data_IF_807175490651
#
_entry.id   IF_807175490651
#
_cell.length_a   1.000
_cell.length_b   1.000
_cell.length_c   1.000
_cell.angle_alpha   90.00
_cell.angle_beta   90.00
_cell.angle_gamma   90.00
#
_symmetry.space_group_name_H-M   'P 1'
#
loop_
_entity.id
_entity.type
_entity.pdbx_description
1 polymer ?
#
# COMPACT_ATOMS: atom_id res chain seq x y z
N UNK A 1 -8.89 3.29 12.67
CA UNK A 1 -8.87 4.26 11.41
C UNK A 1 -8.81 4.41 10.26
N UNK A 2 -9.51 3.91 8.91
CA UNK A 2 -9.67 3.95 7.93
C UNK A 2 -9.33 5.74 7.44
N UNK A 3 -8.86 6.25 7.19
CA UNK A 3 -8.37 7.70 6.22
C UNK A 3 -8.41 7.02 5.14
N UNK A 4 -9.90 7.75 4.22
CA UNK A 4 -9.73 7.62 2.59
C UNK A 4 -8.48 8.21 2.01
N UNK A 5 -8.16 7.47 1.21
CA UNK A 5 -6.92 7.90 0.59
C UNK A 5 -7.23 9.66 -0.33
N UNK A 6 -6.28 10.72 0.26
CA UNK A 6 -6.38 11.93 -0.27
C UNK A 6 -6.45 11.80 -1.47
N UNK A 7 -7.37 12.62 -2.21
CA UNK A 7 -8.12 12.30 -3.66
C UNK A 7 -6.48 12.98 -4.91
N UNK A 8 -6.24 12.21 -5.80
CA UNK A 8 -5.32 12.66 -6.82
C UNK A 8 -5.65 14.45 -7.00
N UNK A 9 -4.02 15.18 -6.91
CA UNK A 9 -3.87 16.56 -6.76
C UNK A 9 -4.36 16.94 -8.61
N UNK A 10 -4.40 15.96 -9.56
CA UNK A 10 -4.77 16.49 -11.04
C UNK A 10 -6.15 17.04 -11.45
N UNK A 11 -7.22 15.98 -10.33
CA UNK A 11 -8.47 16.08 -10.64
C UNK A 11 -9.15 17.53 -10.99
N UNK A 12 -8.37 18.44 -10.96
CA UNK A 12 -8.75 20.03 -10.97
C UNK A 12 -8.33 20.83 -12.12
N UNK A 13 -9.16 20.76 -13.08
CA UNK A 13 -9.81 22.24 -13.72
C UNK A 13 -10.67 23.36 -13.63
N UNK A 14 -10.11 23.98 -13.52
CA UNK A 14 -10.89 25.37 -13.43
C UNK A 14 -11.49 25.79 -14.39
N UNK A 15 -12.83 26.29 -14.14
CA UNK A 15 -13.52 27.27 -14.39
C UNK A 15 -14.48 28.10 -13.77
N UNK A 16 -14.24 29.54 -13.37
CA UNK A 16 -15.48 29.84 -12.23
C UNK A 16 -16.13 30.44 -12.62
N UNK A 17 -17.41 30.95 -11.98
CA UNK A 17 -18.45 31.66 -11.65
C UNK A 17 -19.56 31.29 -10.56
N UNK A 18 -20.39 31.78 -10.51
CA UNK A 18 -20.80 32.53 -8.75
C UNK A 18 -22.08 32.01 -9.11
N UNK A 19 -23.12 31.64 -8.14
CA UNK A 19 -24.78 31.99 -7.68
C UNK A 19 -25.61 31.10 -8.06
N UNK A 20 -26.29 31.06 -7.05
CA UNK A 20 -27.88 31.12 -7.37
C UNK A 20 -28.80 30.04 -7.16
N UNK A 21 -30.10 29.50 -6.40
CA UNK A 21 -30.59 27.93 -6.37
C UNK A 21 -31.69 28.20 -7.26
N UNK A 22 -32.21 27.63 -7.90
CA UNK A 22 -33.55 27.88 -7.93
C UNK A 22 -34.39 25.80 -9.01
N UNK A 23 -34.65 25.05 -8.10
CA UNK A 23 -34.86 24.23 -8.41
C UNK A 23 -36.09 23.46 -9.62
N UNK A 24 -36.78 24.38 -9.79
CA UNK A 24 -38.23 24.25 -10.70
C UNK A 24 -38.39 23.45 -12.33
N UNK A 25 -37.09 23.84 -13.12
CA UNK A 25 -36.73 23.13 -14.59
C UNK A 25 -36.26 22.54 -14.92
N UNK A 26 -36.68 20.93 -15.75
CA UNK A 26 -36.04 20.17 -16.26
C UNK A 26 -34.87 20.56 -17.86
N UNK A 27 -34.15 21.41 -17.27
CA UNK A 27 -32.78 21.86 -18.03
C UNK A 27 -31.34 21.54 -17.72
N UNK A 28 -30.60 21.40 -18.96
CA UNK A 28 -29.29 20.92 -18.53
C UNK A 28 -28.28 22.32 -17.86
N UNK A 29 -28.72 23.55 -17.18
CA UNK A 29 -28.67 24.39 -16.56
C UNK A 29 -28.40 23.53 -14.83
N UNK A 30 -29.60 22.82 -14.09
CA UNK A 30 -30.02 22.96 -13.66
C UNK A 30 -28.67 21.40 -12.80
N UNK A 31 -28.21 20.96 -14.03
CA UNK A 31 -26.81 20.03 -13.70
C UNK A 31 -25.55 20.38 -13.85
N UNK A 32 -25.33 21.47 -14.32
CA UNK A 32 -24.02 22.51 -14.38
C UNK A 32 -24.34 23.63 -12.80
N UNK A 33 -25.22 23.66 -12.37
CA UNK A 33 -24.99 24.30 -11.35
C UNK A 33 -25.24 23.36 -9.78
N UNK A 34 -25.71 22.28 -10.24
CA UNK A 34 -25.78 20.95 -9.03
C UNK A 34 -24.14 20.74 -9.15
N UNK A 35 -23.06 20.34 -10.32
CA UNK A 35 -22.08 20.13 -10.50
C UNK A 35 -20.91 21.26 -9.94
N UNK A 36 -21.15 22.63 -10.05
CA UNK A 36 -20.83 23.47 -9.72
C UNK A 36 -20.56 23.65 -8.26
N UNK A 37 -21.95 23.42 -7.94
CA UNK A 37 -22.41 23.86 -6.17
C UNK A 37 -21.27 22.58 -5.35
N UNK A 38 -21.38 21.42 -5.75
CA UNK A 38 -20.39 20.93 -5.27
C UNK A 38 -18.94 20.30 -5.26
N UNK A 39 -18.73 21.44 -6.21
CA UNK A 39 -17.10 21.24 -5.99
C UNK A 39 -15.93 20.99 -4.85
N UNK A 40 -15.44 20.33 -4.86
CA UNK A 40 -14.48 20.23 -3.40
C UNK A 40 -13.69 21.04 -2.99
N UNK A 41 -13.02 22.46 -4.08
CA UNK A 41 -12.81 23.59 -3.58
C UNK A 41 -13.50 24.39 -2.53
N UNK A 42 -14.61 23.91 -2.66
CA UNK A 42 -15.30 24.79 -0.99
C UNK A 42 -14.73 24.25 0.25
N UNK A 43 -14.52 24.90 0.90
CA UNK A 43 -13.85 24.19 2.34
C UNK A 43 -15.15 23.21 3.54
N UNK A 44 -16.36 23.37 2.55
CA UNK A 44 -17.57 22.29 3.23
C UNK A 44 -18.51 22.22 1.83
N UNK A 45 -18.14 21.51 1.07
CA UNK A 45 -19.10 21.73 0.37
C UNK A 45 -20.51 21.16 0.62
N UNK A 46 -21.90 21.67 0.35
CA UNK A 46 -22.89 21.20 0.77
C UNK A 46 -23.56 20.51 -0.09
N UNK A 47 -23.32 18.97 0.13
CA UNK A 47 -23.47 17.77 0.01
C UNK A 47 -24.61 17.45 0.59
N UNK A 48 -24.47 17.70 1.79
CA UNK A 48 -26.14 17.63 2.58
C UNK A 48 -27.42 18.15 1.90
N UNK A 49 -26.94 19.29 1.97
CA UNK A 49 -28.28 19.80 1.04
C UNK A 49 -28.42 19.86 -0.19
N UNK A 50 -27.65 19.36 -1.16
CA UNK A 50 -27.89 18.85 -2.53
C UNK A 50 -28.43 17.65 -2.43
N UNK A 51 -28.34 16.55 -1.34
CA UNK A 51 -29.32 15.00 -1.08
C UNK A 51 -30.41 15.73 -0.35
N UNK A 52 -30.43 16.57 0.22
CA UNK A 52 -31.91 17.11 0.97
C UNK A 52 -32.66 17.58 -0.38
N UNK A 53 -32.56 18.26 -1.02
CA UNK A 53 -32.95 19.02 -2.53
C UNK A 53 -34.04 17.77 -3.23
N UNK A 54 -33.24 16.48 -2.80
CA UNK A 54 -33.87 15.34 -3.70
C UNK A 54 -33.33 14.88 -5.02
N UNK A 55 -32.20 15.54 -5.60
CA UNK A 55 -31.85 15.61 -6.78
C UNK A 55 -30.64 13.73 -7.01
N UNK A 56 -30.75 13.35 -6.24
CA UNK A 56 -29.91 12.12 -6.32
C UNK A 56 -30.34 11.30 -7.62
N UNK A 57 -31.54 10.92 -6.70
CA UNK A 57 -32.79 9.97 -8.19
C UNK A 57 -32.47 10.40 -9.61
N UNK A 58 -32.40 12.01 -10.10
CA UNK A 58 -32.87 12.04 -10.79
C UNK A 58 -31.35 12.67 -12.00
N UNK A 59 -30.13 12.64 -11.29
CA UNK A 59 -28.72 12.05 -11.63
C UNK A 59 -28.55 10.95 -12.08
N UNK A 60 -29.14 10.21 -11.45
CA UNK A 60 -28.86 8.57 -11.47
C UNK A 60 -29.76 8.46 -12.81
N UNK A 61 -30.75 8.92 -13.34
CA UNK A 61 -31.80 8.35 -14.37
C UNK A 61 -30.41 9.37 -15.63
N UNK A 62 -30.41 10.47 -15.54
CA UNK A 62 -29.63 11.28 -16.86
C UNK A 62 -27.99 10.67 -16.81
N UNK A 63 -27.79 9.27 -16.22
CA UNK A 63 -26.99 8.63 -16.10
C UNK A 63 -27.26 7.69 -17.70
N UNK A 64 -28.47 7.44 -17.69
CA UNK A 64 -29.06 6.27 -18.59
C UNK A 64 -29.61 6.98 -20.01
N UNK A 65 -29.36 8.23 -20.19
CA UNK A 65 -30.07 8.90 -20.93
C UNK A 65 -28.88 9.65 -21.93
N UNK A 66 -28.42 9.20 -23.27
CA UNK A 66 -27.36 9.25 -23.64
C UNK A 66 -27.67 10.78 -24.47
N UNK A 67 -29.17 11.25 -24.76
CA UNK A 67 -29.67 12.55 -25.13
C UNK A 67 -29.49 13.66 -23.98
N UNK A 68 -28.82 13.49 -22.71
CA UNK A 68 -28.41 14.37 -21.50
C UNK A 68 -27.15 14.51 -21.17
N UNK A 69 -26.79 15.02 -20.47
CA UNK A 69 -25.28 15.44 -20.07
C UNK A 69 -24.63 14.35 -18.90
N UNK A 70 -24.66 13.15 -19.90
CA UNK A 70 -23.92 11.99 -18.65
C UNK A 70 -22.88 12.01 -17.89
N UNK A 71 -22.23 12.76 -18.44
CA UNK A 71 -20.72 13.46 -17.75
C UNK A 71 -21.30 14.23 -15.99
N UNK A 72 -21.65 15.22 -16.54
CA UNK A 72 -21.95 15.78 -15.63
C UNK A 72 -22.96 15.70 -14.31
N UNK A 73 -23.69 14.68 -14.53
CA UNK A 73 -24.41 13.85 -13.76
C UNK A 73 -23.47 13.27 -12.93
N UNK A 74 -22.78 12.73 -13.39
CA UNK A 74 -21.74 11.39 -12.91
C UNK A 74 -20.65 11.78 -12.22
N UNK A 75 -20.30 13.37 -12.47
CA UNK A 75 -19.37 14.19 -11.63
C UNK A 75 -20.48 14.18 -10.37
N UNK A 76 -21.52 14.98 -10.41
CA UNK A 76 -21.91 15.35 -9.18
C UNK A 76 -22.39 14.31 -8.42
N UNK A 77 -22.59 13.19 -8.55
CA UNK A 77 -22.74 11.70 -8.24
C UNK A 77 -21.41 11.74 -7.14
N UNK A 78 -19.88 11.91 -8.08
CA UNK A 78 -19.05 11.39 -7.88
C UNK A 78 -18.49 12.18 -6.30
N UNK A 79 -18.97 13.84 -6.54
CA UNK A 79 -18.59 14.27 -5.77
C UNK A 79 -19.63 14.15 -4.47
N UNK A 80 -20.85 13.80 -4.37
CA UNK A 80 -21.19 13.22 -3.42
C UNK A 80 -20.50 11.85 -2.56
N UNK A 81 -20.42 11.18 -3.36
CA UNK A 81 -19.81 9.70 -2.96
C UNK A 81 -18.21 9.79 -2.41
N UNK A 82 -17.72 11.38 -2.03
CA UNK A 82 -16.62 11.51 -2.29
C UNK A 82 -16.73 12.26 -0.48
N UNK A 83 -17.94 12.38 -0.01
CA UNK A 83 -18.48 13.14 1.38
C UNK A 83 -18.18 11.89 2.11
N UNK A 84 -19.29 12.11 3.17
CA UNK A 84 -19.40 10.67 4.66
C UNK A 84 -19.58 9.30 3.92
N UNK A 85 -19.86 8.16 4.37
CA UNK A 85 -20.00 7.13 4.44
C UNK A 85 -21.64 7.20 4.06
N UNK A 86 -22.51 7.97 5.17
CA UNK A 86 -24.01 8.36 4.68
C UNK A 86 -24.32 9.06 3.10
N UNK A 87 -23.41 9.72 3.01
CA UNK A 87 -23.62 10.58 1.08
C UNK A 87 -23.04 9.45 0.43
N UNK A 88 -22.08 8.55 0.68
CA UNK A 88 -22.11 7.10 -0.23
C UNK A 88 -22.73 6.76 -0.57
N UNK A 89 -23.62 6.01 0.70
CA UNK A 89 -24.97 5.20 0.83
C UNK A 89 -25.72 5.69 0.19
N UNK A 90 -26.02 7.16 0.20
CA UNK A 90 -27.28 7.56 -1.02
C UNK A 90 -27.26 7.18 -2.48
N UNK A 91 -26.00 7.24 -2.81
CA UNK A 91 -25.34 7.00 -4.10
C UNK A 91 -26.13 5.81 -4.38
N UNK A 92 -25.33 4.87 -3.63
CA UNK A 92 -25.92 3.26 -3.62
C UNK A 92 -27.29 2.83 -3.71
N UNK A 93 -27.68 3.30 -2.92
CA UNK A 93 -29.46 2.58 -2.19
C UNK A 93 -30.29 3.75 -3.62
N UNK A 94 -29.73 4.57 -4.33
CA UNK A 94 -30.06 5.10 -5.43
C UNK A 94 -30.00 4.26 -6.81
N UNK A 95 -28.87 3.45 -6.67
CA UNK A 95 -28.89 2.05 -7.54
C UNK A 95 -27.70 2.79 -8.69
N UNK A 96 -26.90 3.65 -8.69
CA UNK A 96 -25.70 4.70 -9.54
C UNK A 96 -24.60 3.41 -9.81
N UNK A 97 -24.15 2.50 -8.92
CA UNK A 97 -23.32 1.61 -9.01
C UNK A 97 -23.47 0.34 -10.32
N UNK A 98 -24.38 -0.30 -10.83
CA UNK A 98 -24.56 -0.64 -12.11
C UNK A 98 -24.02 0.05 -12.91
N UNK A 99 -25.29 1.25 -12.97
CA UNK A 99 -24.79 2.25 -14.05
C UNK A 99 -23.53 2.59 -14.31
N UNK A 100 -23.05 3.04 -13.59
CA UNK A 100 -21.19 3.51 -13.57
C UNK A 100 -20.32 2.01 -13.93
N UNK A 101 -20.58 0.63 -13.76
CA UNK A 101 -20.08 -0.05 -14.04
C UNK A 101 -20.79 -0.44 -15.87
N UNK A 102 -21.83 0.08 -16.22
CA UNK A 102 -22.20 -0.09 -17.72
C UNK A 102 -21.43 1.18 -18.21
N UNK A 103 -21.47 2.23 -17.76
CA UNK A 103 -21.08 3.31 -18.26
C UNK A 103 -19.49 3.51 -18.43
N UNK A 104 -18.42 2.61 -17.87
CA UNK A 104 -17.53 2.15 -18.51
C UNK A 104 -17.36 1.72 -20.45
N UNK A 105 -18.40 1.50 -20.45
CA UNK A 105 -18.26 0.85 -21.94
C UNK A 105 -18.91 2.16 -23.05
N UNK A 106 -19.15 3.57 -22.42
CA UNK A 106 -19.53 4.64 -23.11
C UNK A 106 -18.45 4.97 -24.38
N UNK A 107 -18.87 5.65 -24.68
CA UNK A 107 -18.29 5.94 -26.35
C UNK A 107 -17.48 7.32 -25.98
N UNK A 108 -17.82 7.83 -24.61
CA UNK A 108 -17.15 9.06 -24.23
C UNK A 108 -15.88 8.58 -23.53
N UNK A 109 -14.82 9.31 -24.11
CA UNK A 109 -14.00 9.09 -23.00
C UNK A 109 -13.78 9.96 -21.68
N UNK A 110 -14.64 10.83 -21.70
CA UNK A 110 -14.88 11.51 -20.30
C UNK A 110 -15.58 11.21 -19.62
N UNK A 111 -16.91 10.34 -19.86
CA UNK A 111 -17.77 9.45 -19.12
C UNK A 111 -16.73 8.14 -18.51
N UNK A 112 -16.01 7.77 -19.19
CA UNK A 112 -15.42 6.40 -18.87
C UNK A 112 -14.62 7.19 -17.66
N UNK A 113 -13.71 8.30 -17.55
CA UNK A 113 -13.21 8.64 -16.87
C UNK A 113 -13.35 8.77 -15.74
N UNK A 114 -14.72 9.88 -15.68
CA UNK A 114 -15.66 9.99 -14.33
C UNK A 114 -16.36 8.67 -13.63
N UNK A 115 -16.66 8.05 -14.38
CA UNK A 115 -17.28 7.09 -13.82
C UNK A 115 -16.52 5.92 -13.33
N UNK A 116 -15.13 5.71 -13.83
CA UNK A 116 -14.24 5.08 -12.94
C UNK A 116 -13.60 5.91 -11.99
N UNK A 117 -13.57 6.79 -11.64
CA UNK A 117 -13.64 8.16 -10.16
C UNK A 117 -14.56 7.83 -9.42
N UNK A 118 -16.00 7.35 -10.25
CA UNK A 118 -17.20 7.47 -9.53
C UNK A 118 -17.19 6.33 -8.57
N UNK A 119 -16.76 5.25 -8.86
CA UNK A 119 -16.73 3.77 -8.48
C UNK A 119 -15.07 3.59 -7.49
N UNK A 120 -14.02 4.36 -8.20
CA UNK A 120 -13.29 4.21 -6.81
C UNK A 120 -13.37 5.29 -5.32
N UNK A 121 -14.26 6.00 -6.00
CA UNK A 121 -15.18 6.44 -4.37
C UNK A 121 -15.87 5.93 -3.51
N UNK A 122 -16.79 5.32 -4.41
CA UNK A 122 -17.35 4.18 -3.31
C UNK A 122 -16.77 2.78 -3.13
N UNK A 123 -15.94 2.44 -4.05
CA UNK A 123 -15.04 1.63 -3.52
C UNK A 123 -13.77 1.62 -1.99
N UNK A 124 -13.78 3.08 -2.10
CA UNK A 124 -12.66 3.13 -1.34
C UNK A 124 -13.73 3.78 0.13
N UNK A 125 -14.82 3.91 0.38
CA UNK A 125 -15.41 4.15 1.27
C UNK A 125 -15.09 3.81 2.49
N UNK A 126 -15.25 1.84 2.04
CA UNK A 126 -15.41 1.07 2.97
C UNK A 126 -15.37 -0.54 2.37
N UNK A 127 -14.77 -1.47 3.39
CA UNK A 127 -14.65 -3.14 2.87
C UNK A 127 -16.10 -3.34 2.33
N UNK A 128 -17.20 -2.80 2.35
CA UNK A 128 -18.41 -3.32 2.14
C UNK A 128 -19.06 -2.74 0.78
N UNK A 129 -18.43 -1.71 0.67
CA UNK A 129 -18.76 -0.69 -0.32
C UNK A 129 -17.82 -0.92 -1.75
N UNK A 130 -16.62 -1.46 -1.45
CA UNK A 130 -16.10 -2.05 -2.40
C UNK A 130 -16.48 -3.55 -2.39
N UNK A 131 -17.12 -4.45 -2.15
CA UNK A 131 -16.73 -6.02 -2.05
C UNK A 131 -18.42 -5.47 -2.64
N UNK A 132 -19.26 -4.85 -2.74
CA UNK A 132 -20.83 -4.65 -3.22
C UNK A 132 -20.00 -4.15 -5.19
N UNK A 133 -19.27 -2.85 -5.09
CA UNK A 133 -18.80 -2.50 -6.51
C UNK A 133 -17.97 -3.86 -7.70
N UNK A 134 -17.32 -4.85 -6.55
CA UNK A 134 -16.69 -5.70 -7.22
C UNK A 134 -17.60 -7.05 -7.16
N UNK A 135 -19.20 -7.27 -6.74
CA UNK A 135 -20.12 -7.99 -7.44
C UNK A 135 -20.81 -7.33 -8.26
N UNK A 136 -21.06 -6.01 -8.56
CA UNK A 136 -21.65 -5.70 -9.75
C UNK A 136 -20.50 -6.02 -10.85
N UNK A 137 -19.39 -6.68 -10.34
CA UNK A 137 -18.41 -6.92 -12.03
C UNK A 137 -17.80 -5.73 -12.91
N UNK A 138 -17.21 -5.24 -11.68
CA UNK A 138 -16.90 -3.53 -12.21
C UNK A 138 -15.09 -3.67 -12.52
N UNK A 139 -14.75 -5.21 -12.49
CA UNK A 139 -13.50 -4.80 -12.19
C UNK A 139 -12.81 -5.19 -13.56
N UNK A 140 -12.90 -6.53 -14.85
CA UNK A 140 -12.69 -6.50 -16.11
C UNK A 140 -13.43 -5.48 -16.99
N UNK A 141 -14.62 -4.50 -16.83
CA UNK A 141 -14.52 -3.16 -17.47
C UNK A 141 -13.75 -2.11 -16.86
N UNK A 142 -13.07 -2.11 -15.87
CA UNK A 142 -11.85 -1.30 -15.21
C UNK A 142 -10.56 -1.70 -16.15
N UNK A 143 -10.46 -2.70 -15.70
CA UNK A 143 -9.14 -3.18 -16.63
C UNK A 143 -8.90 -3.43 -17.98
N UNK A 144 -10.30 -3.09 -18.82
CA UNK A 144 -10.14 -2.83 -20.19
C UNK A 144 -9.84 -1.50 -20.38
N UNK A 145 -9.68 -0.33 -19.72
CA UNK A 145 -9.48 1.56 -19.49
C UNK A 145 -7.87 1.21 -19.45
N UNK A 146 -7.30 0.63 -19.24
CA UNK A 146 -5.72 -0.01 -18.81
C UNK A 146 -5.35 -0.64 -20.35
N UNK A 147 -5.01 0.60 -20.99
CA UNK A 147 -4.22 0.06 -22.70
C UNK A 147 -3.61 0.97 -23.27
N UNK A 148 -2.35 0.71 -24.24
CA UNK A 148 -1.49 1.56 -24.61
C UNK A 148 -2.02 2.47 -24.99
N UNK A 149 -3.34 3.06 -25.39
CA UNK A 149 -3.69 4.39 -26.06
C UNK A 149 -4.61 4.84 -24.95
N UNK A 150 -4.38 4.83 -23.43
CA UNK A 150 -5.26 5.52 -22.40
C UNK A 150 -4.65 6.68 -22.58
N UNK A 151 -5.41 7.81 -21.94
CA UNK A 151 -4.06 8.60 -21.53
C UNK A 151 -3.78 8.85 -19.80
N UNK A 152 -2.45 9.54 -19.74
CA UNK A 152 -2.59 9.44 -18.12
C UNK A 152 -3.38 9.54 -17.28
N UNK A 153 -3.97 10.81 -17.64
CA UNK A 153 -5.52 11.09 -16.27
C UNK A 153 -6.27 9.79 -16.28
N UNK A 154 -6.68 9.15 -17.48
CA UNK A 154 -7.06 7.83 -17.25
C UNK A 154 -6.36 6.58 -16.66
N UNK A 155 -4.72 6.44 -16.57
CA UNK A 155 -4.20 5.37 -16.31
C UNK A 155 -3.82 5.54 -14.87
N UNK A 156 -4.42 6.99 -14.14
CA UNK A 156 -3.73 7.55 -12.96
C UNK A 156 -5.42 7.26 -12.37
N UNK A 157 -6.86 7.90 -12.75
CA UNK A 157 -7.54 7.27 -12.14
C UNK A 157 -7.98 5.78 -11.89
N UNK A 158 -7.93 5.03 -12.94
CA UNK A 158 -8.30 3.40 -13.37
C UNK A 158 -6.91 2.87 -12.58
N UNK A 159 -6.02 3.15 -12.25
CA UNK A 159 -5.06 2.80 -11.06
C UNK A 159 -5.35 3.18 -9.57
N UNK A 160 -5.07 4.05 -9.17
CA UNK A 160 -6.41 4.77 -7.92
C UNK A 160 -7.65 3.88 -7.74
N UNK A 161 -8.45 3.69 -8.48
CA UNK A 161 -9.55 3.02 -8.44
C UNK A 161 -9.39 1.52 -8.34
N UNK A 162 -8.26 0.94 -9.18
CA UNK A 162 -7.66 -0.27 -8.64
C UNK A 162 -7.37 -0.80 -7.44
N UNK A 163 -6.58 0.05 -6.98
CA UNK A 163 -5.93 0.16 -5.66
C UNK A 163 -7.24 -0.09 -4.76
N UNK A 164 -7.97 1.09 -4.57
CA UNK A 164 -8.98 0.84 -3.67
C UNK A 164 -9.97 -0.52 -3.90
N UNK A 165 -9.85 -1.30 -5.77
CA UNK A 165 -10.43 -2.56 -5.76
C UNK A 165 -10.09 -3.67 -4.77
N UNK A 166 -8.19 -3.49 -4.03
CA UNK A 166 -7.63 -4.17 -3.40
C UNK A 166 -7.77 -4.02 -2.12
N UNK A 167 -8.34 -2.67 -2.21
CA UNK A 167 -8.14 -2.46 -0.46
C UNK A 167 -8.92 -2.61 0.66
N UNK A 168 -8.26 -3.15 1.98
CA UNK A 168 -9.02 -2.85 3.22
C UNK A 168 -9.14 -4.12 3.91
N UNK A 169 -10.00 -4.36 5.15
CA UNK A 169 -9.59 -5.38 6.32
C UNK A 169 -11.37 -5.40 6.48
N UNK A 170 -11.97 -6.95 6.10
CA UNK A 170 -11.44 -7.97 5.61
C UNK A 170 -11.04 -7.59 3.80
N UNK A 171 -10.10 -8.20 3.81
CA UNK A 171 -9.69 -8.34 2.12
C UNK A 171 -10.88 -8.74 1.48
N UNK A 172 -10.91 -8.27 0.00
CA UNK A 172 -11.82 -8.99 -1.09
C UNK A 172 -11.19 -10.20 -1.17
N UNK A 173 -12.18 -11.12 -1.99
CA UNK A 173 -11.54 -12.15 -2.22
C UNK A 173 -10.76 -12.24 -3.29
N UNK A 174 -9.78 -12.85 -3.12
CA UNK A 174 -8.63 -13.02 -3.84
C UNK A 174 -8.79 -12.94 -5.49
N UNK A 175 -9.89 -14.74 -5.38
CA UNK A 175 -10.34 -15.03 -6.72
C UNK A 175 -10.88 -13.15 -7.41
N UNK A 176 -11.61 -12.83 -6.86
CA UNK A 176 -12.26 -11.76 -7.28
C UNK A 176 -11.12 -10.86 -7.84
N UNK A 177 -10.09 -10.44 -7.47
CA UNK A 177 -9.08 -9.77 -7.58
C UNK A 177 -7.42 -9.47 -7.89
N UNK A 178 -7.43 -11.32 -8.46
CA UNK A 178 -6.49 -12.15 -9.12
C UNK A 178 -6.54 -11.76 -10.32
N UNK A 179 -7.67 -11.38 -10.94
CA UNK A 179 -6.92 -11.20 -12.97
C UNK A 179 -6.60 -9.10 -13.06
N UNK A 180 -6.13 -8.80 -11.73
CA UNK A 180 -5.97 -7.48 -11.82
C UNK A 180 -4.36 -7.67 -12.39
N UNK A 181 -3.44 -8.79 -11.59
CA UNK A 181 -2.54 -8.91 -11.74
C UNK A 181 -1.52 -8.73 -13.08
N UNK A 182 -2.17 -9.04 -13.89
CA UNK A 182 -1.30 -8.87 -15.38
C UNK A 182 -1.16 -6.99 -15.63
N UNK A 183 -2.48 -6.40 -15.56
CA UNK A 183 -2.41 -4.96 -15.64
C UNK A 183 -1.45 -4.26 -14.62
N UNK A 184 -1.54 -4.73 -13.17
CA UNK A 184 -0.71 -4.39 -12.37
C UNK A 184 0.81 -4.67 -12.66
N UNK A 185 1.21 -5.40 -13.37
CA UNK A 185 2.64 -6.06 -13.89
C UNK A 185 2.79 -4.84 -14.82
N UNK A 186 2.08 -4.08 -15.59
CA UNK A 186 2.52 -3.41 -16.66
C UNK A 186 2.66 -1.80 -16.11
N UNK A 187 1.51 -1.63 -15.02
CA UNK A 187 1.37 -0.19 -14.52
C UNK A 187 2.35 -0.06 -14.09
N UNK A 188 3.56 -1.04 -12.95
CA UNK A 188 4.78 -0.72 -12.38
C UNK A 188 5.80 -0.20 -13.24
N UNK A 189 5.48 -0.55 -14.57
CA UNK A 189 6.75 -0.42 -15.82
C UNK A 189 6.23 1.33 -15.99
N UNK A 190 5.54 1.97 -15.44
CA UNK A 190 5.12 3.38 -15.74
C UNK A 190 6.08 4.18 -15.44
N UNK A 191 6.29 5.59 -15.86
CA UNK A 191 7.41 6.59 -15.15
C UNK A 191 6.52 8.06 -15.14
N UNK A 192 5.12 7.38 -14.55
CA UNK A 192 3.97 8.45 -13.82
C UNK A 192 4.53 7.73 -12.29
N UNK A 193 4.54 8.98 -11.37
CA UNK A 193 5.04 8.44 -9.97
C UNK A 193 3.93 8.09 -9.44
N UNK A 194 2.63 8.67 -9.44
CA UNK A 194 1.12 9.01 -9.32
C UNK A 194 0.60 7.18 -9.86
N UNK A 195 1.07 6.94 -10.96
CA UNK A 195 0.76 5.34 -11.66
C UNK A 195 1.36 4.38 -10.49
N UNK A 196 2.75 5.11 -10.74
CA UNK A 196 3.52 3.47 -9.91
C UNK A 196 2.94 3.73 -8.35
N UNK A 197 3.02 4.69 -7.72
CA UNK A 197 2.50 4.46 -6.06
C UNK A 197 1.13 3.71 -6.11
N UNK A 198 0.23 4.17 -6.72
CA UNK A 198 -1.08 3.56 -6.99
C UNK A 198 -1.23 1.86 -7.37
N UNK A 199 -0.69 1.53 -7.96
CA UNK A 199 0.15 0.37 -8.44
C UNK A 199 0.82 -0.52 -7.00
N UNK A 200 1.63 0.30 -6.81
CA UNK A 200 2.66 -0.26 -5.95
C UNK A 200 1.32 -0.91 -4.62
N UNK A 201 0.70 0.17 -4.04
CA UNK A 201 -0.24 0.02 -2.73
C UNK A 201 -1.21 -1.00 -3.30
N UNK A 202 -1.90 -0.97 -4.58
CA UNK A 202 -2.61 -2.32 -5.20
C UNK A 202 -1.89 -3.52 -4.79
N UNK A 203 -0.85 -3.57 -5.51
CA UNK A 203 0.47 -5.24 -4.81
C UNK A 203 0.02 -5.49 -3.23
N UNK A 204 0.80 -4.27 -2.51
CA UNK A 204 0.63 -4.24 -0.86
C UNK A 204 -0.50 -4.86 -0.48
N UNK A 205 -1.56 -4.86 -0.85
CA UNK A 205 -3.01 -4.90 -0.40
C UNK A 205 -2.80 -6.90 -1.01
N UNK A 206 -2.44 -6.79 -2.13
CA UNK A 206 -2.85 -8.33 -2.99
C UNK A 206 -1.48 -9.19 -2.02
N UNK A 207 -0.57 -8.84 -1.79
CA UNK A 207 0.81 -9.46 -1.16
C UNK A 207 0.43 -10.19 -0.08
N UNK A 208 0.01 -9.36 0.98
CA UNK A 208 -0.60 -9.21 2.69
C UNK A 208 -1.45 -10.52 2.84
N UNK A 209 -1.03 -12.10 2.90
CA UNK A 209 -1.96 -13.02 3.08
C UNK A 209 -1.37 -14.44 3.26
N UNK A 210 -1.79 -15.19 2.68
CA UNK A 210 -1.36 -16.77 2.54
C UNK A 210 -0.32 -16.69 1.31
N UNK A 211 0.46 -17.58 1.72
CA UNK A 211 1.59 -18.22 0.59
C UNK A 211 1.01 -18.38 -0.52
N UNK A 212 -0.45 -19.01 -0.68
CA UNK A 212 -1.14 -19.06 -1.93
C UNK A 212 -1.15 -17.31 -3.12
N UNK A 213 -1.71 -16.52 -1.95
CA UNK A 213 -1.55 -15.24 -2.59
C UNK A 213 -0.16 -15.04 -3.13
N UNK A 214 0.79 -14.46 -2.02
CA UNK A 214 2.08 -14.04 -2.67
C UNK A 214 2.88 -15.19 -3.74
N UNK A 215 1.95 -16.36 -3.76
CA UNK A 215 2.77 -16.99 -4.55
C UNK A 215 2.43 -16.54 -6.46
N UNK A 216 0.73 -16.34 -6.27
CA UNK A 216 0.26 -15.46 -7.56
C UNK A 216 0.69 -14.33 -8.07
N UNK A 217 1.18 -13.71 -7.11
CA UNK A 217 1.87 -12.45 -6.83
C UNK A 217 3.77 -12.85 -7.72
N UNK A 218 4.27 -13.46 -7.58
CA UNK A 218 5.60 -13.94 -7.77
C UNK A 218 5.34 -14.48 -9.23
N UNK A 219 4.53 -15.31 -9.41
CA UNK A 219 3.66 -15.73 -11.09
C UNK A 219 3.48 -14.48 -11.46
N UNK A 220 3.16 -13.60 -10.60
CA UNK A 220 2.55 -12.16 -12.00
C UNK A 220 4.51 -11.35 -12.28
N UNK A 221 5.15 -11.65 -12.36
CA UNK A 221 6.54 -11.37 -12.50
C UNK A 221 6.58 -10.19 -12.15
N UNK A 222 5.99 -9.43 -10.84
CA UNK A 222 5.77 -8.18 -10.71
C UNK A 222 7.83 -8.04 -9.72
N UNK A 223 8.16 -8.97 -9.02
CA UNK A 223 9.03 -8.90 -7.74
C UNK A 223 10.56 -7.78 -8.53
N UNK A 224 10.85 -8.15 -9.81
CA UNK A 224 12.21 -7.50 -10.73
C UNK A 224 12.20 -5.98 -10.54
N UNK A 225 11.36 -5.54 -10.69
CA UNK A 225 10.53 -4.65 -11.05
C UNK A 225 10.49 -3.88 -9.78
N UNK A 226 9.82 -4.43 -8.46
CA UNK A 226 9.28 -4.07 -7.45
C UNK A 226 10.71 -3.60 -6.33
N UNK A 227 11.79 -4.65 -6.76
CA UNK A 227 13.18 -4.41 -6.24
C UNK A 227 13.80 -3.09 -6.75
N UNK A 228 13.91 -3.09 -7.89
CA UNK A 228 14.41 -1.34 -8.52
C UNK A 228 13.83 -0.77 -7.76
N UNK A 229 12.07 -0.42 -7.59
CA UNK A 229 11.58 0.41 -7.33
C UNK A 229 11.36 1.01 -5.31
N UNK A 230 12.57 0.13 -4.95
CA UNK A 230 13.06 0.12 -3.80
C UNK A 230 14.55 1.29 -3.71
N UNK A 231 14.65 1.61 -4.96
CA UNK A 231 15.42 3.01 -5.09
C UNK A 231 14.94 3.73 -5.67
N UNK A 232 13.68 4.48 -5.70
CA UNK A 232 13.07 5.29 -6.34
C UNK A 232 12.94 6.46 -5.50
N UNK A 233 13.78 7.78 -5.83
CA UNK A 233 14.19 8.99 -5.18
C UNK A 233 12.76 9.24 -4.35
N UNK A 234 11.49 9.18 -4.64
CA UNK A 234 10.07 9.63 -4.28
C UNK A 234 9.62 8.39 -3.27
N UNK A 235 9.47 8.83 -2.20
CA UNK A 235 8.92 8.17 -1.07
C UNK A 235 7.59 7.86 -0.93
N UNK A 236 6.99 8.24 -2.22
CA UNK A 236 5.40 8.05 -2.20
C UNK A 236 5.45 6.43 -3.22
N UNK A 237 6.33 6.19 -3.88
CA UNK A 237 6.60 4.66 -4.51
C UNK A 237 7.28 3.78 -4.15
N UNK A 238 8.30 4.37 -3.29
CA UNK A 238 9.58 3.70 -1.99
C UNK A 238 8.32 2.87 -1.06
N UNK A 239 7.40 3.75 -0.45
CA UNK A 239 6.97 2.87 0.79
C UNK A 239 6.22 1.85 0.06
N UNK A 240 5.04 1.53 -0.68
CA UNK A 240 3.93 0.36 -1.02
C UNK A 240 4.97 -0.74 -1.86
N UNK A 241 6.09 0.32 -2.60
CA UNK A 241 6.79 -1.11 -3.21
C UNK A 241 8.16 -1.72 -1.66
N UNK A 242 8.31 -1.31 -1.40
CA UNK A 242 9.05 -2.07 0.30
C UNK A 242 8.13 -2.60 0.60
N UNK A 243 6.86 -1.98 1.41
CA UNK A 243 5.75 -2.77 2.02
C UNK A 243 5.32 -4.22 0.74
N UNK A 244 4.79 -4.37 -0.29
CA UNK A 244 4.72 -5.30 -1.43
C UNK A 244 5.99 -6.10 -1.00
N UNK A 245 7.53 -5.92 -1.12
CA UNK A 245 8.55 -6.61 -1.03
C UNK A 245 8.88 -7.38 0.43
N UNK A 246 8.08 -6.46 1.71
CA UNK A 246 8.16 -6.90 2.42
C UNK A 246 7.01 -8.15 3.18
N UNK A 247 6.04 -8.27 2.72
CA UNK A 247 5.03 -9.27 2.43
C UNK A 247 5.60 -10.41 2.10
N UNK A 248 6.43 -10.26 0.95
CA UNK A 248 6.98 -11.58 0.26
C UNK A 248 7.61 -12.10 0.93
N UNK A 249 8.47 -11.56 1.24
CA UNK A 249 9.72 -12.17 2.42
C UNK A 249 9.10 -13.06 3.74
N UNK A 250 7.42 -12.36 3.98
CA UNK A 250 6.70 -13.06 4.96
C UNK A 250 6.63 -14.96 4.64
N UNK A 251 6.67 -15.18 3.47
CA UNK A 251 6.28 -16.22 2.74
C UNK A 251 7.34 -17.17 3.25
N UNK A 252 7.55 -18.69 2.81
CA UNK A 252 8.56 -19.81 3.22
C UNK A 252 9.77 -19.23 2.03
N UNK A 253 10.41 -19.97 2.91
CA UNK A 253 12.18 -20.04 2.48
C UNK A 253 12.34 -20.03 0.89
N UNK A 254 11.49 -20.69 0.26
CA UNK A 254 11.18 -20.83 -1.44
C UNK A 254 10.68 -18.95 -2.29
N UNK A 255 10.09 -18.26 -1.62
CA UNK A 255 9.52 -17.17 -1.97
C UNK A 255 10.10 -15.89 -1.24
N UNK A 256 11.41 -16.04 -0.12
CA UNK A 256 12.24 -15.58 0.06
C UNK A 256 13.28 -15.35 -0.23
N UNK A 257 13.88 -16.60 -1.03
CA UNK A 257 14.84 -16.87 -1.26
C UNK A 257 14.84 -16.45 -3.02
N UNK A 258 13.38 -16.30 -3.59
CA UNK A 258 13.19 -15.53 -5.16
C UNK A 258 13.32 -13.56 -5.04
N UNK A 259 13.20 -13.28 -4.10
CA UNK A 259 13.34 -11.92 -3.64
C UNK A 259 14.95 -11.42 -3.35
N UNK A 260 15.71 -12.35 -2.54
CA UNK A 260 17.11 -12.10 -2.54
C UNK A 260 17.68 -12.75 -3.99
N UNK A 261 16.77 -13.07 -4.76
CA UNK A 261 17.88 -13.73 -5.87
C UNK A 261 17.48 -12.27 -7.25
N UNK A 262 17.15 -11.42 -6.65
CA UNK A 262 16.65 -10.45 -7.46
C UNK A 262 17.24 -8.51 -7.31
N UNK A 263 18.55 -9.34 -5.75
CA UNK A 263 19.22 -8.27 -5.47
C UNK A 263 18.41 -7.32 -5.01
N UNK A 264 17.61 -8.13 -4.00
CA UNK A 264 16.63 -7.14 -3.07
C UNK A 264 18.09 -6.25 -1.31
N UNK A 265 18.82 -7.45 -1.20
CA UNK A 265 19.73 -7.09 -0.27
C UNK A 265 20.47 -5.65 -0.23
N UNK A 266 21.11 -5.30 -1.47
CA UNK A 266 21.59 -4.02 -1.68
C UNK A 266 20.86 -2.83 -0.95
N UNK A 267 19.40 -3.37 -1.92
CA UNK A 267 18.55 -2.15 -1.21
C UNK A 267 17.96 -1.69 -0.53
N UNK A 268 17.78 -2.98 0.59
CA UNK A 268 17.58 -3.04 1.57
C UNK A 268 18.41 -2.29 2.51
N UNK A 269 19.94 -2.70 2.45
CA UNK A 269 21.05 -2.17 2.83
C UNK A 269 21.34 -0.31 2.69
N UNK A 270 21.04 -0.15 1.56
CA UNK A 270 21.06 1.59 0.98
C UNK A 270 20.13 2.62 2.29
N UNK A 271 18.68 1.80 2.10
CA UNK A 271 17.71 2.36 2.79
C UNK A 271 18.13 2.17 4.68
N UNK A 272 18.94 1.39 4.84
CA UNK A 272 19.26 1.41 6.37
C UNK A 272 20.24 2.63 6.65
N UNK A 273 21.23 2.95 5.55
CA UNK A 273 22.36 3.52 6.24
C UNK A 273 22.52 4.79 5.43
N UNK A 274 21.64 5.23 4.76
CA UNK A 274 21.10 6.69 4.00
C UNK A 274 20.67 7.16 5.06
N UNK A 275 19.90 8.37 4.67
CA UNK A 275 18.79 9.31 5.26
C UNK A 275 17.69 9.50 5.03
N UNK A 276 17.07 8.29 5.09
CA UNK A 276 15.46 8.05 5.15
C UNK A 276 14.78 8.28 6.20
N UNK A 277 13.48 8.69 5.97
CA UNK A 277 12.88 8.96 6.94
C UNK A 277 12.34 7.37 7.98
N UNK A 278 12.27 7.93 9.36
CA UNK A 278 11.86 6.88 10.39
C UNK A 278 11.51 5.81 10.13
N UNK A 279 9.73 6.16 9.36
CA UNK A 279 8.89 4.95 8.65
C UNK A 279 9.93 3.79 7.63
N UNK A 280 10.43 4.65 6.84
CA UNK A 280 11.40 3.67 5.84
C UNK A 280 12.22 2.60 6.14
N UNK A 281 13.20 3.20 7.35
CA UNK A 281 13.72 2.63 8.18
C UNK A 281 13.22 1.38 8.94
N UNK A 282 12.30 1.85 9.70
CA UNK A 282 11.29 0.74 10.42
C UNK A 282 10.87 -0.67 9.52
N UNK A 283 10.54 -0.21 8.21
CA UNK A 283 9.99 -0.58 7.50
C UNK A 283 10.93 -2.02 6.45
N UNK A 284 11.80 -1.35 6.32
CA UNK A 284 13.09 -2.71 6.06
C UNK A 284 13.76 -2.96 6.97
N UNK A 285 13.74 -2.91 8.21
CA UNK A 285 14.28 -3.52 9.21
C UNK A 285 13.29 -4.88 9.75
N UNK A 286 11.75 -4.31 9.37
CA UNK A 286 11.08 -5.22 9.31
C UNK A 286 10.87 -6.29 8.22
N UNK A 287 11.13 -5.83 7.42
CA UNK A 287 11.56 -6.82 5.83
C UNK A 287 12.88 -8.06 6.09
N UNK A 288 13.87 -7.33 6.57
CA UNK A 288 15.14 -7.67 7.23
C UNK A 288 14.74 -9.38 8.02
N UNK A 289 14.13 -8.37 8.95
CA UNK A 289 13.73 -9.29 9.95
C UNK A 289 13.33 -10.75 9.85
N UNK A 290 11.82 -10.91 8.95
CA UNK A 290 11.64 -12.05 8.12
C UNK A 290 12.56 -12.58 7.10
N UNK A 291 13.58 -11.94 6.38
CA UNK A 291 14.73 -12.84 5.75
C UNK A 291 15.62 -13.89 6.70
N UNK A 292 15.84 -12.85 7.32
CA UNK A 292 16.49 -13.45 8.84
C UNK A 292 15.60 -14.43 9.46
N UNK A 293 14.70 -14.83 9.34
CA UNK A 293 13.83 -15.68 10.00
C UNK A 293 13.59 -17.12 9.24
N UNK A 294 14.57 -17.29 7.90
CA UNK A 294 14.64 -17.90 7.01
C UNK A 294 15.86 -19.18 7.56
N UNK A 295 16.39 -19.70 6.17
CA UNK A 295 17.00 -20.86 6.87
C UNK A 295 18.85 -20.07 6.94
N UNK A 296 19.48 -21.14 7.04
CA UNK A 296 20.97 -20.66 7.49
C UNK A 296 21.80 -20.27 6.23
N UNK A 297 21.38 -20.36 5.25
CA UNK A 297 21.86 -20.12 3.79
C UNK A 297 21.49 -18.36 3.84
N UNK A 298 20.39 -18.33 3.61
CA UNK A 298 19.36 -16.99 3.84
C UNK A 298 20.14 -15.96 4.74
N UNK A 299 20.78 -16.30 5.85
CA UNK A 299 21.41 -15.78 6.82
C UNK A 299 22.85 -15.67 6.39
N UNK A 300 22.89 -16.39 5.72
CA UNK A 300 24.91 -16.08 4.99
C UNK A 300 24.68 -15.19 3.82
N UNK A 301 23.37 -15.25 3.24
CA UNK A 301 23.69 -14.01 2.02
C UNK A 301 23.59 -12.65 2.82
N UNK A 302 22.84 -12.35 4.07
CA UNK A 302 22.52 -11.29 5.03
C UNK A 302 24.01 -10.77 5.32
N UNK A 303 24.51 -11.40 6.10
CA UNK A 303 26.53 -11.57 6.26
C UNK A 303 27.12 -11.03 5.21
N UNK A 304 27.18 -11.62 3.73
CA UNK A 304 27.91 -11.38 2.69
C UNK A 304 27.59 -10.01 2.13
N UNK A 305 26.16 -9.34 2.61
CA UNK A 305 25.75 -8.39 2.21
C UNK A 305 25.98 -7.47 2.94
N UNK A 306 26.66 -7.83 4.10
CA UNK A 306 27.38 -6.09 5.07
C UNK A 306 26.11 -5.97 5.89
N UNK A 307 24.97 -6.52 5.77
CA UNK A 307 23.49 -5.59 6.00
C UNK A 307 23.61 -5.40 7.91
N UNK A 308 24.75 -6.49 8.47
CA UNK A 308 24.68 -7.02 10.01
C UNK A 308 24.79 -5.92 10.94
N UNK A 309 25.85 -5.22 10.36
CA UNK A 309 26.38 -4.37 10.71
C UNK A 309 25.77 -2.83 11.40
N UNK A 310 25.67 -2.25 9.76
CA UNK A 310 23.95 -1.01 9.81
C UNK A 310 22.99 -1.90 10.98
N UNK A 311 22.89 -3.15 10.59
CA UNK A 311 21.45 -3.27 11.60
C UNK A 311 21.73 -3.63 13.01
N UNK A 312 22.79 -3.65 13.73
CA UNK A 312 23.37 -3.50 14.77
C UNK A 312 23.83 -2.09 15.87
N UNK A 313 24.31 -1.41 14.45
CA UNK A 313 24.27 0.42 14.66
C UNK A 313 23.01 0.78 14.93
N UNK A 314 21.84 0.72 14.28
CA UNK A 314 19.94 1.28 14.13
C UNK A 314 20.08 0.07 15.95
N UNK A 315 19.96 -0.98 16.00
CA UNK A 315 19.88 -1.51 17.29
C UNK A 315 20.11 -0.40 18.34
N UNK A 316 21.76 -0.35 18.35
CA UNK A 316 22.10 0.41 19.86
C UNK A 316 21.81 2.19 19.80
N UNK A 317 21.15 2.40 18.57
CA UNK A 317 21.06 4.13 18.33
C UNK A 317 20.28 4.80 17.97
N UNK A 318 19.12 3.61 17.46
CA UNK A 318 18.04 4.22 16.57
C UNK A 318 16.71 4.73 17.85
N UNK A 319 15.66 5.18 17.45
CA UNK A 319 14.08 5.53 17.58
C UNK A 319 14.18 3.37 18.47
N UNK A 320 13.47 3.85 19.35
CA UNK A 320 12.62 2.53 20.25
C UNK A 320 12.01 1.83 18.73
N UNK A 321 10.78 2.18 18.14
CA UNK A 321 10.06 1.61 16.88
C UNK A 321 11.26 0.94 16.04
N UNK A 322 12.13 1.50 15.32
CA UNK A 322 13.06 0.84 14.75
C UNK A 322 13.92 0.00 15.18
N UNK A 323 14.50 -0.20 16.52
CA UNK A 323 15.39 -1.01 17.64
C UNK A 323 14.70 -2.05 17.54
N UNK A 324 13.07 -2.01 18.27
CA UNK A 324 12.35 -3.19 18.35
C UNK A 324 12.36 -4.07 16.82
N UNK A 325 12.46 -3.47 15.81
CA UNK A 325 12.39 -4.39 14.47
C UNK A 325 14.00 -4.78 14.09
N UNK A 326 15.49 -3.98 14.73
CA UNK A 326 15.90 -4.60 14.67
C UNK A 326 16.44 -5.67 15.62
N UNK A 327 16.18 -5.67 16.78
CA UNK A 327 16.42 -6.47 17.92
C UNK A 327 15.43 -7.53 17.18
N UNK A 328 14.67 -7.95 16.84
CA UNK A 328 14.01 -8.91 15.80
C UNK A 328 14.82 -10.00 14.49
N UNK A 329 14.93 -8.97 13.96
CA UNK A 329 16.47 -9.57 12.81
C UNK A 329 17.19 -10.30 13.31
N UNK A 330 17.85 -9.55 14.57
CA UNK A 330 19.34 -10.18 15.10
C UNK A 330 18.95 -11.44 15.86
N UNK A 331 17.34 -11.20 16.31
CA UNK A 331 17.28 -12.39 17.29
C UNK A 331 16.94 -13.39 16.24
N UNK A 332 16.35 -13.34 15.50
CA UNK A 332 15.83 -14.77 14.51
C UNK A 332 17.19 -14.88 13.65
N UNK A 333 18.49 -14.41 13.10
CA UNK A 333 19.73 -14.67 12.81
C UNK A 333 20.19 -15.60 13.74
N UNK A 334 20.06 -14.91 15.45
CA UNK A 334 20.56 -16.03 16.10
C UNK A 334 19.86 -17.54 16.15
N UNK A 335 18.44 -17.63 16.09
CA UNK A 335 17.63 -18.67 16.32
C UNK A 335 17.64 -19.96 15.15
N UNK A 336 18.38 -19.06 14.34
CA UNK A 336 18.19 -19.86 13.17
C UNK A 336 19.34 -19.91 12.21
N UNK A 337 20.44 -19.29 12.32
CA UNK A 337 21.81 -19.74 12.23
C UNK A 337 22.56 -20.79 12.82
N UNK A 338 23.90 -20.98 12.21
CA UNK A 338 25.07 -21.74 12.43
C UNK A 338 25.63 -21.14 13.75
N UNK A 339 26.82 -22.44 14.46
CA UNK A 339 27.06 -21.64 14.92
C UNK A 339 28.10 -20.46 14.70
N UNK A 340 28.63 -20.55 13.52
CA UNK A 340 29.90 -19.61 13.24
C UNK A 340 29.29 -18.52 12.81
N UNK A 341 27.49 -18.16 12.55
CA UNK A 341 27.31 -16.93 12.04
C UNK A 341 26.62 -17.19 13.00
N UNK A 342 26.13 -16.99 14.09
CA UNK A 342 26.15 -16.57 15.78
C UNK A 342 27.08 -16.04 16.32
N UNK A 343 28.38 -17.19 16.15
CA UNK A 343 29.61 -15.96 16.51
C UNK A 343 30.33 -14.48 16.04
N UNK A 344 29.76 -15.22 14.68
CA UNK A 344 30.16 -13.50 13.28
C UNK A 344 29.41 -12.53 14.10
N UNK A 345 28.05 -12.89 14.45
CA UNK A 345 26.94 -11.65 14.86
C UNK A 345 27.28 -11.00 16.53
N UNK A 346 27.98 -11.93 17.01
CA UNK A 346 28.88 -11.69 18.62
C UNK A 346 29.97 -10.99 18.29
N UNK A 347 30.94 -10.95 17.27
CA UNK A 347 32.12 -10.49 16.91
C UNK A 347 31.84 -9.07 16.37
N UNK A 348 30.47 -8.83 15.70
CA UNK A 348 29.79 -7.93 15.44
C UNK A 348 29.00 -6.81 16.28
N UNK A 349 29.20 -7.12 17.72
CA UNK A 349 29.13 -6.55 19.00
C UNK A 349 27.41 -6.86 18.91
N UNK A 350 26.52 -8.33 18.58
CA UNK A 350 25.27 -7.45 18.88
C UNK A 350 24.36 -7.29 20.32
N UNK A 351 25.83 -8.47 21.16
CA UNK A 351 25.63 -8.81 22.39
C UNK A 351 25.35 -7.19 23.70
N UNK A 352 26.12 -6.45 23.65
CA UNK A 352 25.66 -4.88 24.13
C UNK A 352 23.95 -4.53 24.11
N UNK A 353 24.02 -4.00 22.73
CA UNK A 353 22.34 -3.56 22.10
C UNK A 353 21.55 -4.72 22.86
N UNK A 354 21.65 -5.83 22.54
CA UNK A 354 20.61 -6.97 23.05
C UNK A 354 20.37 -6.70 24.53
N UNK A 355 21.05 -6.52 25.14
CA UNK A 355 21.02 -6.49 26.42
C UNK A 355 20.80 -5.33 27.28
N UNK A 356 21.01 -4.47 26.43
CA UNK A 356 20.59 -2.72 26.92
C UNK A 356 19.09 -2.59 26.93
N UNK A 357 18.16 -3.49 26.00
CA UNK A 357 16.77 -3.84 25.59
C UNK A 357 16.42 -4.62 26.79
N UNK A 358 16.99 -5.74 27.44
CA UNK A 358 16.19 -5.97 28.72
C UNK A 358 16.09 -5.71 29.61
N UNK A 359 16.23 -3.90 29.98
CA UNK A 359 15.56 -3.34 30.57
C UNK A 359 14.29 -2.30 30.05
N UNK A 360 13.82 -2.85 29.05
CA UNK A 360 12.86 -2.48 28.53
C UNK A 360 11.47 -2.47 29.23
N UNK A 361 10.16 -1.88 29.49
CA UNK A 361 8.91 -2.27 30.02
C UNK A 361 8.28 -2.98 28.81
N UNK A 362 8.75 -3.24 27.23
CA UNK A 362 7.82 -3.59 26.34
C UNK A 362 8.23 -5.26 26.41
N UNK A 363 6.87 -6.39 26.93
CA UNK A 363 7.04 -7.89 27.13
C UNK A 363 6.98 -8.28 25.74
N UNK A 364 6.87 -7.67 24.65
CA UNK A 364 7.79 -8.23 23.67
C UNK A 364 8.92 -8.26 23.10
N UNK A 365 9.62 -7.00 23.45
CA UNK A 365 10.80 -6.73 23.28
C UNK A 365 12.11 -7.43 24.59
N UNK A 366 11.29 -7.76 25.70
CA UNK A 366 11.67 -8.91 26.49
C UNK A 366 11.87 -9.84 26.07
N UNK A 367 11.02 -10.44 25.52
CA UNK A 367 11.05 -12.03 24.79
C UNK A 367 11.90 -12.17 23.98
N UNK A 368 12.19 -10.97 23.54
CA UNK A 368 13.44 -11.60 22.48
C UNK A 368 14.91 -11.06 22.72
N UNK A 369 15.57 -10.00 23.61
CA UNK A 369 16.46 -9.87 24.64
C UNK A 369 16.78 -10.96 25.35
N UNK A 370 15.66 -12.22 25.55
CA UNK A 370 15.92 -13.19 26.52
C UNK A 370 16.25 -14.35 25.85
N UNK A 371 15.91 -14.45 24.44
CA UNK A 371 16.50 -15.86 23.39
C UNK A 371 18.07 -16.28 24.06
N UNK A 372 17.75 -17.57 24.38
CA UNK A 372 18.73 -18.48 25.25
C UNK A 372 19.77 -18.45 24.40
N UNK A 373 19.79 -17.93 22.88
CA UNK A 373 21.43 -18.31 22.52
C UNK A 373 21.89 -17.32 22.85
N UNK A 374 21.54 -16.30 22.76
CA UNK A 374 21.96 -14.68 22.92
C UNK A 374 22.61 -14.81 24.05
N UNK A 375 21.71 -15.24 25.16
CA UNK A 375 22.65 -15.43 26.69
C UNK A 375 23.55 -16.68 26.73
N UNK A 376 23.58 -18.06 25.85
CA UNK A 376 24.33 -18.58 25.85
C UNK A 376 25.82 -17.88 25.31
N UNK A 377 25.50 -17.41 23.79
CA UNK A 377 26.37 -16.69 23.65
C UNK A 377 26.98 -15.82 24.73
N UNK A 378 26.77 -14.59 25.00
CA UNK A 378 27.20 -14.06 26.38
C UNK A 378 27.46 -14.74 27.97
N UNK A 379 27.37 -16.05 28.07
CA UNK A 379 28.08 -16.60 29.03
C UNK A 379 29.38 -17.41 28.61
N UNK A 380 29.07 -17.87 27.37
CA UNK A 380 30.72 -18.11 27.05
C UNK A 380 31.76 -16.68 26.37
N UNK A 381 30.75 -16.18 26.11
CA UNK A 381 32.19 -14.50 26.13
C UNK A 381 32.30 -14.22 26.98
N UNK A 382 31.89 -14.35 28.24
CA UNK A 382 32.15 -13.95 29.39
C UNK A 382 33.15 -14.54 30.22
N UNK A 383 32.92 -15.97 29.77
CA UNK A 383 33.72 -16.91 30.33
C UNK A 383 35.29 -16.40 29.34
N UNK A 384 35.06 -16.37 27.90
CA UNK A 384 36.46 -16.04 27.54
C UNK A 384 37.09 -15.20 28.41
N UNK A 385 35.98 -13.42 28.20
CA UNK A 385 36.58 -12.10 29.16
C UNK A 385 37.31 -12.51 30.11
N UNK A 386 36.76 -13.34 31.03
CA UNK A 386 37.14 -13.81 32.47
C UNK A 386 38.34 -14.35 32.02
N UNK A 387 38.59 -15.60 31.32
CA UNK A 387 39.83 -15.79 31.08
C UNK A 387 41.22 -15.03 30.79
N UNK A 388 41.00 -13.92 29.59
CA UNK A 388 41.48 -13.02 29.90
C UNK A 388 42.15 -11.77 30.84
N UNK A 389 41.11 -11.78 31.25
CA UNK A 389 41.68 -10.92 32.84
C UNK A 389 42.28 -11.43 34.04
N UNK A 390 42.01 -12.98 33.83
CA UNK A 390 42.76 -13.84 35.02
C UNK A 390 44.44 -14.20 34.79
N UNK A 391 45.20 -13.86 33.69
CA UNK A 391 46.45 -14.10 32.83
C UNK A 391 47.32 -12.66 33.52
N UNK A 392 46.95 -11.43 33.73
CA UNK A 392 47.57 -10.51 34.44
C UNK A 392 47.21 -10.05 35.28
N UNK A 393 47.13 -11.06 36.93
CA UNK A 393 47.61 -10.38 37.77
C UNK A 393 48.31 -12.07 38.93
#
# INVERSE_FOLDING_TARGET
MFDKMPHPPWAWREDRYDLGFSLASETPHMISEAVKGITPLKRNPPIEEVIQSGVVPRFVEFLVREDFPQLQAAWALTNIASGTSEHTKVVIDHGAVPIFVKLLASPSDDVREQVVWALGNVAGDSPKCRDLVLAQGALIPLLSQLNEHAKLSMLRNATWTLSNFCRGKPQPSFSQTKPALPALQQLIHSNDEEVLTDACWALSYLSDGTNDKIQAIIEANVCPRLVELLNHPSPSVLIPALRTVGNIVTGDDMRTQYIINHQALPCLLNLLTNNHKKSIKKEACWTISNITAGNKEQIQTMIEANIIGPLIHLLQNAEFDIKKEAAWAISNATLCGSHDQIKYLVCEGCIKPLCDLLICPDPQVFAYAVNPQVLFASTVNVKKRIKVLCIRT
#
